data_IF_939329890837
#
_entry.id   IF_939329890837
#
_cell.length_a   1.000
_cell.length_b   1.000
_cell.length_c   1.000
_cell.angle_alpha   90.00
_cell.angle_beta   90.00
_cell.angle_gamma   90.00
#
_symmetry.space_group_name_H-M   'P 1'
#
loop_
_entity.id
_entity.type
_entity.pdbx_description
1 polymer ?
#
# COMPACT_ATOMS: atom_id res chain seq x y z
N UNK A 1 5.87 1.70 8.23
CA UNK A 1 6.24 3.69 8.15
C UNK A 1 4.95 4.23 7.57
N UNK A 2 4.69 5.09 8.78
CA UNK A 2 3.12 5.27 9.01
C UNK A 2 3.63 6.74 8.17
N UNK A 3 2.47 7.51 7.12
CA UNK A 3 2.64 8.62 6.55
C UNK A 3 0.87 9.04 6.83
N UNK A 4 1.15 10.31 7.34
CA UNK A 4 -0.78 10.46 7.22
C UNK A 4 -0.47 11.99 6.28
N UNK A 5 -2.01 12.08 5.58
CA UNK A 5 -2.24 13.35 4.84
C UNK A 5 -3.61 13.76 5.03
N UNK A 6 -3.69 15.39 4.93
CA UNK A 6 -4.81 15.85 5.44
C UNK A 6 -5.21 16.72 4.31
N UNK A 7 -6.44 17.06 2.94
CA UNK A 7 -6.37 17.69 1.96
C UNK A 7 -7.31 19.21 2.86
N UNK A 8 -7.22 20.40 2.75
CA UNK A 8 -7.93 21.62 2.87
C UNK A 8 -9.18 20.97 3.03
N UNK A 9 -10.12 21.43 3.40
CA UNK A 9 -12.28 21.03 3.22
C UNK A 9 -12.15 21.84 2.11
N UNK A 10 -12.87 21.62 0.78
CA UNK A 10 -13.26 21.64 -0.27
C UNK A 10 -14.84 22.31 -0.16
N UNK A 11 -15.35 23.29 -0.93
CA UNK A 11 -16.70 23.88 -0.70
C UNK A 11 -17.34 23.56 -2.07
N UNK A 12 -18.16 22.70 -2.18
CA UNK A 12 -19.25 22.53 -3.37
C UNK A 12 -20.22 23.57 -3.17
N UNK A 13 -20.80 24.65 -4.27
CA UNK A 13 -21.72 25.41 -4.20
C UNK A 13 -23.19 25.07 -4.45
N UNK A 14 -22.99 23.75 -4.21
CA UNK A 14 -24.34 22.95 -4.88
C UNK A 14 -25.16 22.33 -3.62
N UNK A 15 -26.31 21.40 -3.25
CA UNK A 15 -26.85 21.05 -1.99
C UNK A 15 -26.59 19.28 -2.15
N UNK A 16 -26.58 19.46 -1.00
CA UNK A 16 -25.90 17.73 -0.59
C UNK A 16 -26.58 16.62 -1.90
N UNK A 17 -27.90 17.06 -1.87
CA UNK A 17 -28.53 16.02 -2.69
C UNK A 17 -27.95 15.78 -4.09
N UNK A 18 -27.49 17.05 -4.74
CA UNK A 18 -27.25 17.30 -5.94
C UNK A 18 -25.85 16.72 -6.25
N UNK A 19 -25.06 16.80 -5.13
CA UNK A 19 -23.17 15.95 -4.92
C UNK A 19 -23.65 14.72 -4.79
N UNK A 20 -24.44 14.30 -4.05
CA UNK A 20 -24.23 13.04 -4.00
C UNK A 20 -25.42 12.32 -5.90
N UNK A 21 -26.03 12.67 -6.09
CA UNK A 21 -26.33 12.84 -7.68
C UNK A 21 -25.15 12.44 -8.74
N UNK A 22 -24.39 13.60 -8.40
CA UNK A 22 -23.35 13.75 -9.16
C UNK A 22 -22.07 12.63 -8.61
N UNK A 23 -22.27 12.04 -7.19
CA UNK A 23 -21.16 11.34 -6.99
C UNK A 23 -21.47 9.41 -7.28
N UNK A 24 -22.88 9.33 -7.34
CA UNK A 24 -23.11 8.25 -7.84
C UNK A 24 -22.51 7.92 -9.42
N UNK A 25 -22.54 8.88 -10.61
CA UNK A 25 -22.41 9.03 -11.64
C UNK A 25 -20.34 8.37 -11.95
N UNK A 26 -19.68 8.05 -10.63
CA UNK A 26 -18.56 7.49 -10.56
C UNK A 26 -18.26 5.96 -10.80
N UNK A 27 -19.56 5.33 -10.89
CA UNK A 27 -19.81 3.79 -10.81
C UNK A 27 -20.45 3.40 -11.87
N UNK A 28 -20.41 1.87 -12.20
CA UNK A 28 -18.94 1.14 -11.76
C UNK A 28 -17.92 1.29 -12.14
N UNK A 29 -17.90 2.30 -13.27
CA UNK A 29 -16.54 2.67 -14.31
C UNK A 29 -17.07 4.23 -14.35
N UNK A 30 -15.53 5.41 -14.49
CA UNK A 30 -15.45 6.50 -14.24
C UNK A 30 -14.10 6.96 -15.54
N UNK A 31 -14.55 7.72 -16.54
CA UNK A 31 -13.50 8.17 -17.48
C UNK A 31 -12.63 8.89 -17.31
N UNK A 32 -13.36 9.52 -16.00
CA UNK A 32 -12.06 10.65 -15.70
C UNK A 32 -11.17 10.02 -14.48
N UNK A 33 -11.59 8.88 -14.45
CA UNK A 33 -10.53 8.02 -12.92
C UNK A 33 -10.37 7.10 -13.80
N UNK A 34 -9.26 6.55 -15.28
CA UNK A 34 -9.00 5.51 -15.73
C UNK A 34 -8.42 4.61 -14.61
N UNK A 35 -7.48 4.83 -13.38
CA UNK A 35 -7.03 4.19 -12.76
C UNK A 35 -7.88 3.07 -12.47
N UNK A 36 -9.23 3.63 -12.27
CA UNK A 36 -10.20 2.73 -11.57
C UNK A 36 -10.53 1.88 -12.70
N UNK A 37 -10.52 0.75 -12.78
CA UNK A 37 -11.22 0.02 -13.85
C UNK A 37 -12.62 -0.79 -13.86
N UNK A 38 -12.70 -0.65 -12.64
CA UNK A 38 -14.56 -1.41 -12.15
C UNK A 38 -14.50 -0.80 -10.85
N UNK A 39 -15.63 -0.84 -10.24
CA UNK A 39 -15.98 -1.30 -9.09
C UNK A 39 -17.18 -2.06 -8.99
N UNK A 40 -17.31 -3.09 -8.45
CA UNK A 40 -18.53 -3.82 -7.92
C UNK A 40 -18.92 -3.94 -6.93
N UNK A 41 -20.60 -3.98 -6.27
CA UNK A 41 -21.11 -4.00 -5.17
C UNK A 41 -20.85 -5.37 -4.65
N UNK A 42 -20.50 -5.34 -3.36
CA UNK A 42 -20.38 -6.64 -2.45
C UNK A 42 -21.08 -7.07 -1.33
N UNK A 43 -21.49 -5.34 -1.13
CA UNK A 43 -22.74 -5.44 0.21
C UNK A 43 -23.65 -4.60 -0.31
N UNK A 44 -24.78 -4.18 0.18
CA UNK A 44 -25.79 -3.02 -0.40
C UNK A 44 -26.64 -3.51 0.71
N UNK A 45 -26.81 -2.24 1.86
CA UNK A 45 -28.05 -2.40 2.76
C UNK A 45 -28.76 -1.31 2.80
N UNK A 46 -29.79 -1.12 3.21
CA UNK A 46 -30.64 0.47 3.69
C UNK A 46 -31.81 -0.18 4.70
N UNK A 47 -31.71 0.88 5.83
CA UNK A 47 -32.01 1.15 6.67
C UNK A 47 -33.97 1.14 6.68
N UNK A 48 -34.56 0.51 7.62
CA UNK A 48 -35.63 0.23 7.78
C UNK A 48 -36.85 1.86 7.23
N UNK A 49 -36.13 3.08 7.91
CA UNK A 49 -36.72 4.19 6.90
C UNK A 49 -36.16 4.51 5.73
N UNK A 50 -35.02 4.28 4.90
CA UNK A 50 -34.63 4.48 3.83
C UNK A 50 -33.84 5.75 4.02
N UNK A 51 -33.38 6.13 5.41
CA UNK A 51 -32.71 7.31 5.58
C UNK A 51 -31.32 7.27 5.18
N UNK A 52 -31.04 5.91 5.90
CA UNK A 52 -29.05 5.39 5.45
C UNK A 52 -29.27 3.94 4.67
N UNK A 53 -27.91 4.63 3.86
CA UNK A 53 -27.57 3.17 3.31
C UNK A 53 -25.95 3.20 3.11
N UNK A 54 -25.92 2.07 3.17
CA UNK A 54 -24.58 1.20 3.66
C UNK A 54 -24.13 0.27 2.31
N UNK A 55 -23.21 1.00 0.91
CA UNK A 55 -23.00 0.28 0.13
C UNK A 55 -21.71 -0.29 0.24
N UNK A 56 -20.90 -1.34 0.12
CA UNK A 56 -19.20 -1.72 0.26
C UNK A 56 -19.37 -2.08 -1.21
N UNK A 57 -18.40 -1.56 -1.80
CA UNK A 57 -17.53 -1.90 -3.31
C UNK A 57 -16.21 -2.58 -3.20
N UNK A 58 -15.82 -3.78 -4.12
CA UNK A 58 -14.51 -3.74 -4.29
C UNK A 58 -14.48 -3.27 -5.62
N UNK A 59 -12.95 -2.47 -5.81
CA UNK A 59 -12.53 -2.04 -6.68
C UNK A 59 -11.69 -2.42 -7.11
N UNK A 60 -11.32 -2.80 -8.60
CA UNK A 60 -10.47 -2.73 -9.45
C UNK A 60 -9.17 -1.95 -10.09
N UNK A 61 -8.28 -1.55 -9.21
CA UNK A 61 -7.32 -0.86 -10.09
C UNK A 61 -6.31 -0.96 -11.00
N UNK A 62 -5.84 -0.26 -12.02
CA UNK A 62 -4.59 -0.57 -12.77
C UNK A 62 -3.50 0.30 -12.11
N UNK A 63 -2.83 -0.98 -12.04
CA UNK A 63 -0.94 -0.45 -11.79
C UNK A 63 -0.05 0.58 -12.07
N UNK A 64 -0.04 1.72 -12.51
CA UNK A 64 0.75 2.82 -13.27
C UNK A 64 1.92 2.69 -11.86
N UNK A 65 2.80 1.53 -11.94
CA UNK A 65 3.81 1.70 -11.37
C UNK A 65 5.15 1.39 -12.04
N UNK A 66 6.20 2.22 -11.23
CA UNK A 66 7.62 1.87 -12.07
C UNK A 66 7.83 0.44 -12.66
N UNK A 67 8.20 0.06 -13.58
CA UNK A 67 8.77 -1.33 -14.49
C UNK A 67 8.90 -2.15 -13.37
N UNK A 68 10.43 -1.60 -12.44
CA UNK A 68 10.67 -2.52 -11.42
C UNK A 68 9.91 -2.95 -10.54
N UNK A 69 8.72 -1.84 -9.82
CA UNK A 69 8.04 -2.15 -8.48
C UNK A 69 6.72 -3.57 -9.12
N UNK A 70 6.39 -3.07 -10.55
CA UNK A 70 5.59 -4.11 -11.19
C UNK A 70 5.89 -5.09 -11.50
N UNK A 71 6.97 -5.68 -11.89
CA UNK A 71 7.85 -6.53 -12.10
C UNK A 71 7.68 -7.28 -10.57
N UNK A 72 8.28 -6.94 -9.67
CA UNK A 72 8.54 -7.72 -8.16
C UNK A 72 6.68 -8.13 -8.04
N UNK A 73 5.99 -6.61 -8.28
CA UNK A 73 4.55 -7.13 -7.55
C UNK A 73 3.52 -8.23 -8.73
N UNK A 74 4.10 -9.06 -9.66
CA UNK A 74 3.67 -9.65 -10.29
C UNK A 74 2.06 -9.66 -10.83
N UNK A 75 1.26 -8.54 -10.47
CA UNK A 75 0.59 -8.23 -10.95
C UNK A 75 -0.47 -6.82 -11.51
N UNK A 76 -0.96 -7.44 -12.64
CA UNK A 76 -1.36 -5.97 -13.26
C UNK A 76 -2.56 -4.84 -12.55
N UNK A 77 -2.99 -5.70 -11.52
CA UNK A 77 -4.14 -4.97 -10.91
C UNK A 77 -4.01 -5.61 -9.33
N UNK A 78 -4.19 -4.02 -8.63
CA UNK A 78 -4.82 -4.38 -7.07
C UNK A 78 -6.26 -4.12 -7.05
N UNK A 79 -6.72 -4.57 -6.31
CA UNK A 79 -8.02 -4.78 -5.51
C UNK A 79 -8.01 -3.74 -3.88
N UNK A 80 -8.97 -2.61 -4.37
CA UNK A 80 -9.16 -2.10 -2.58
C UNK A 80 -10.76 -2.26 -2.89
N UNK A 81 -11.18 -1.94 -1.36
CA UNK A 81 -12.38 -1.95 -1.04
C UNK A 81 -12.85 -0.66 -0.05
N UNK A 82 -14.25 -0.66 -0.73
CA UNK A 82 -14.33 0.88 -0.28
C UNK A 82 -15.94 0.99 0.36
N UNK A 83 -16.05 1.02 1.32
CA UNK A 83 -17.32 1.41 1.93
C UNK A 83 -17.64 2.80 2.46
N UNK A 84 -19.27 2.77 2.00
CA UNK A 84 -20.02 4.33 1.83
C UNK A 84 -21.03 4.12 2.46
N UNK A 85 -21.09 5.29 3.49
CA UNK A 85 -22.41 5.06 4.38
C UNK A 85 -22.92 6.52 4.24
N UNK A 86 -23.63 6.33 3.34
CA UNK A 86 -24.93 7.56 2.97
C UNK A 86 -25.95 8.05 3.85
N UNK A 87 -26.17 8.88 4.61
CA UNK A 87 -27.32 9.26 5.37
C UNK A 87 -28.16 10.23 5.17
N UNK A 88 -29.29 10.04 4.21
CA UNK A 88 -29.64 11.23 4.06
C UNK A 88 -30.46 11.97 4.86
N UNK A 89 -30.36 11.64 6.62
CA UNK A 89 -31.83 12.12 7.49
C UNK A 89 -30.21 13.38 8.19
N UNK A 90 -29.33 13.15 8.30
CA UNK A 90 -27.90 13.60 8.98
C UNK A 90 -27.52 14.45 7.60
N UNK A 91 -27.88 14.25 6.43
CA UNK A 91 -27.22 15.00 5.09
C UNK A 91 -25.54 14.52 4.93
N UNK A 92 -25.13 14.14 5.14
CA UNK A 92 -23.53 13.05 5.75
C UNK A 92 -23.29 11.91 4.48
N UNK A 93 -22.25 11.72 3.57
CA UNK A 93 -21.77 10.41 3.03
C UNK A 93 -20.42 10.13 3.43
N UNK A 94 -20.15 9.33 4.37
CA UNK A 94 -18.87 8.90 4.99
C UNK A 94 -18.32 7.89 3.89
N UNK A 95 -17.07 7.79 3.63
CA UNK A 95 -16.22 6.83 3.19
C UNK A 95 -15.31 6.63 3.65
N UNK A 96 -14.82 5.38 3.23
CA UNK A 96 -13.78 4.40 4.15
C UNK A 96 -13.43 3.61 2.92
N UNK A 97 -11.72 3.98 2.50
CA UNK A 97 -11.16 3.04 1.74
C UNK A 97 -10.04 2.78 2.03
N UNK A 98 -10.04 1.15 2.01
CA UNK A 98 -8.20 0.20 2.24
C UNK A 98 -8.10 -0.83 1.05
N UNK A 99 -6.83 -1.16 0.85
CA UNK A 99 -6.60 -1.76 0.29
C UNK A 99 -6.49 -3.53 0.71
N UNK A 100 -6.82 -4.08 -0.38
CA UNK A 100 -7.07 -5.87 0.12
C UNK A 100 -6.06 -6.13 -0.07
N UNK A 101 -5.64 -6.08 -1.29
CA UNK A 101 -4.33 -6.47 -1.81
C UNK A 101 -2.93 -5.78 -1.85
N UNK A 102 -2.08 -6.65 -1.20
CA UNK A 102 -0.68 -6.49 -0.62
C UNK A 102 -1.02 -6.27 0.86
N UNK A 103 -1.87 -6.13 1.74
CA UNK A 103 -2.75 -5.26 3.22
C UNK A 103 -1.63 -6.52 4.31
N UNK A 104 -0.74 -7.57 3.83
CA UNK A 104 0.55 -8.17 4.67
C UNK A 104 1.79 -6.92 4.69
N UNK A 105 2.00 -6.23 3.93
CA UNK A 105 3.24 -5.30 3.11
C UNK A 105 2.91 -3.90 3.64
N UNK A 106 1.81 -3.65 2.91
CA UNK A 106 1.34 -1.85 2.75
C UNK A 106 -0.08 -2.31 3.14
N UNK A 107 -0.54 -1.13 4.03
CA UNK A 107 -1.81 -0.53 4.56
C UNK A 107 -2.19 0.78 4.16
N UNK A 108 -2.74 0.89 3.21
CA UNK A 108 -3.38 2.22 2.97
C UNK A 108 -4.80 2.34 3.10
N UNK A 109 -5.32 3.32 4.22
CA UNK A 109 -6.37 3.89 4.32
C UNK A 109 -6.95 4.85 4.15
N UNK A 110 -7.97 5.15 3.47
CA UNK A 110 -8.28 6.81 3.00
C UNK A 110 -9.70 6.67 3.71
N UNK A 111 -10.35 8.31 4.63
CA UNK A 111 -11.39 8.57 4.82
C UNK A 111 -12.04 9.90 4.72
N UNK A 112 -12.87 9.73 3.66
CA UNK A 112 -13.48 10.80 3.02
C UNK A 112 -14.77 11.33 3.31
N UNK A 113 -15.43 12.69 4.00
CA UNK A 113 -16.60 12.82 4.08
C UNK A 113 -17.18 14.05 3.61
N UNK A 114 -18.39 14.15 3.07
CA UNK A 114 -19.32 14.76 1.97
C UNK A 114 -20.26 15.47 3.53
N UNK A 115 -20.53 16.98 3.92
CA UNK A 115 -21.74 17.01 4.57
C UNK A 115 -22.11 18.28 4.31
N UNK A 116 -23.00 19.23 4.74
CA UNK A 116 -23.51 20.14 4.80
C UNK A 116 -22.96 21.54 5.15
N UNK A 117 -23.06 22.69 4.76
CA UNK A 117 -22.15 23.75 5.12
C UNK A 117 -22.45 24.25 6.05
N UNK A 118 -21.71 24.23 7.38
CA UNK A 118 -22.13 24.81 8.62
C UNK A 118 -23.25 26.06 8.70
N UNK A 119 -23.01 26.88 7.79
CA UNK A 119 -23.44 28.21 7.43
C UNK A 119 -23.57 28.37 6.40
N UNK A 120 -24.13 27.11 5.82
CA UNK A 120 -25.21 27.33 4.78
C UNK A 120 -25.99 25.92 3.91
N UNK A 121 -27.10 25.68 4.04
CA UNK A 121 -28.06 24.55 4.09
C UNK A 121 -27.94 23.94 2.20
N UNK A 122 -27.88 24.63 1.58
CA UNK A 122 -27.30 24.40 -0.02
C UNK A 122 -26.17 24.63 -0.68
N UNK A 123 -25.03 24.49 0.50
CA UNK A 123 -23.89 24.29 -0.26
C UNK A 123 -23.07 22.63 0.63
N UNK A 124 -22.33 22.22 -0.16
CA UNK A 124 -22.01 21.31 0.38
C UNK A 124 -20.34 20.92 0.80
N UNK A 125 -19.80 20.66 2.24
CA UNK A 125 -18.71 20.22 2.73
C UNK A 125 -17.74 19.49 2.04
N UNK A 126 -16.89 19.11 1.94
CA UNK A 126 -15.92 17.70 1.28
C UNK A 126 -14.57 17.71 2.00
N UNK A 127 -14.30 16.86 2.75
CA UNK A 127 -13.20 16.59 3.90
C UNK A 127 -12.05 15.19 3.27
N UNK A 128 -11.26 15.16 3.18
CA UNK A 128 -10.29 13.69 2.52
C UNK A 128 -8.87 13.56 3.82
N UNK A 129 -8.94 12.74 4.37
CA UNK A 129 -7.87 11.96 5.23
C UNK A 129 -7.33 10.82 4.33
N UNK A 130 -6.04 10.82 4.56
CA UNK A 130 -5.07 9.37 3.93
C UNK A 130 -3.93 8.71 5.12
N UNK A 131 -3.99 7.75 5.40
CA UNK A 131 -2.86 7.05 5.46
C UNK A 131 -2.01 6.40 5.15
N UNK A 132 -1.13 5.50 5.04
CA UNK A 132 -0.16 4.63 4.25
C UNK A 132 0.78 4.34 5.30
N UNK A 133 0.76 3.23 5.89
CA UNK A 133 1.95 2.25 6.43
C UNK A 133 2.57 1.38 5.43
N UNK A 134 3.82 1.68 5.51
CA UNK A 134 4.75 0.48 4.29
C UNK A 134 5.60 -0.33 5.33
N UNK A 135 4.93 -1.66 5.90
CA UNK A 135 5.63 -2.11 6.57
C UNK A 135 7.43 -2.92 5.93
N UNK A 136 6.72 -3.80 4.70
CA UNK A 136 8.47 -3.76 4.45
C UNK A 136 7.66 -4.62 2.79
N UNK A 137 8.25 -4.02 2.10
CA UNK A 137 7.98 -3.88 0.23
C UNK A 137 9.50 -4.36 -0.04
N UNK A 138 9.88 -5.08 -0.18
CA UNK A 138 11.56 -5.59 -0.34
C UNK A 138 12.36 -4.70 -1.09
N UNK A 139 12.79 -3.69 -0.04
CA UNK A 139 13.56 -3.14 0.00
C UNK A 139 13.50 -1.61 -1.85
N UNK A 140 12.03 -1.55 -1.41
CA UNK A 140 11.17 -0.48 -2.58
C UNK A 140 10.80 0.80 -1.83
N UNK A 141 10.39 0.61 -0.27
CA UNK A 141 9.67 1.49 0.39
C UNK A 141 9.74 2.94 0.14
N UNK A 142 10.97 3.61 -0.42
CA UNK A 142 10.77 4.60 -0.45
C UNK A 142 10.04 5.17 -2.05
N UNK A 143 10.28 3.86 -2.56
CA UNK A 143 9.71 4.04 -4.33
C UNK A 143 8.30 3.83 -4.26
N UNK A 144 7.40 2.44 -3.53
CA UNK A 144 6.11 3.22 -2.87
C UNK A 144 5.74 3.95 -2.48
N UNK A 145 6.62 4.73 -1.33
CA UNK A 145 6.02 5.85 -0.40
C UNK A 145 5.99 7.64 -1.47
N UNK A 146 7.00 7.35 -2.55
CA UNK A 146 6.73 8.42 -3.39
C UNK A 146 5.83 8.07 -4.31
N UNK A 147 5.51 6.93 -4.97
CA UNK A 147 4.05 6.41 -6.03
C UNK A 147 2.85 7.12 -4.76
N UNK A 148 2.67 7.01 -3.51
CA UNK A 148 1.31 6.82 -2.82
C UNK A 148 1.74 8.55 -2.87
N UNK A 149 2.44 8.98 -2.60
CA UNK A 149 2.21 10.98 -2.48
C UNK A 149 2.08 11.43 -3.64
N UNK A 150 2.54 10.75 -4.70
CA UNK A 150 2.29 11.42 -6.20
C UNK A 150 0.47 10.83 -6.27
N UNK A 151 0.00 9.77 -6.32
CA UNK A 151 -1.03 9.43 -6.68
C UNK A 151 -2.95 10.01 -5.50
N UNK A 152 -1.98 10.36 -4.25
CA UNK A 152 -2.90 11.31 -3.67
C UNK A 152 -2.76 12.83 -4.01
N UNK A 153 -1.53 13.43 -4.37
CA UNK A 153 -2.43 14.74 -5.38
C UNK A 153 -2.55 14.53 -5.88
N UNK A 154 -1.90 13.85 -7.31
CA UNK A 154 -3.11 13.45 -8.36
C UNK A 154 -4.87 13.03 -8.06
N UNK A 155 -4.73 12.58 -6.90
CA UNK A 155 -6.44 12.67 -6.87
C UNK A 155 -6.96 13.57 -5.56
N UNK A 156 -6.37 14.34 -5.61
CA UNK A 156 -6.47 15.72 -5.18
C UNK A 156 -7.14 16.71 -5.77
N UNK A 157 -6.56 16.95 -6.82
CA UNK A 157 -6.79 17.70 -7.65
C UNK A 157 -7.76 17.52 -8.44
N UNK A 158 -7.69 15.82 -9.25
CA UNK A 158 -9.03 15.84 -9.99
C UNK A 158 -10.03 15.42 -9.47
N UNK A 159 -10.03 15.15 -8.35
CA UNK A 159 -10.94 15.13 -7.54
C UNK A 159 -12.59 16.05 -7.59
N UNK A 160 -12.53 17.81 -7.42
CA UNK A 160 -12.75 18.30 -7.54
C UNK A 160 -13.20 18.62 -9.33
N UNK A 161 -12.64 18.38 -10.05
CA UNK A 161 -13.00 18.54 -11.46
C UNK A 161 -13.63 17.58 -11.88
N UNK A 162 -14.00 16.08 -11.49
CA UNK A 162 -15.00 15.51 -11.42
C UNK A 162 -16.33 15.22 -10.91
N UNK A 163 -16.40 16.12 -10.06
CA UNK A 163 -17.42 16.17 -9.62
C UNK A 163 -18.44 17.59 -10.20
N UNK A 164 -17.54 18.38 -10.56
CA UNK A 164 -18.00 19.70 -11.33
C UNK A 164 -18.70 19.16 -13.03
N UNK A 165 -17.55 18.32 -13.30
CA UNK A 165 -17.98 17.64 -14.54
C UNK A 165 -19.51 16.89 -15.05
N UNK A 166 -19.83 16.10 -13.54
CA UNK A 166 -20.98 15.52 -13.16
C UNK A 166 -22.18 16.44 -13.13
N UNK A 167 -21.76 18.12 -12.63
CA UNK A 167 -22.91 18.56 -12.61
C UNK A 167 -23.39 19.35 -14.11
N UNK A 168 -22.23 19.47 -14.80
CA UNK A 168 -22.48 20.04 -15.75
C UNK A 168 -23.42 18.76 -16.52
N UNK A 169 -22.57 17.83 -16.52
CA UNK A 169 -23.97 16.27 -17.90
C UNK A 169 -25.37 16.71 -16.70
N UNK A 170 -25.52 16.16 -15.28
CA UNK A 170 -26.33 16.69 -14.87
C UNK A 170 -27.55 17.71 -15.39
N UNK A 171 -26.84 19.50 -15.35
CA UNK A 171 -27.35 20.39 -15.75
C UNK A 171 -27.61 20.30 -17.16
N UNK A 172 -27.28 19.82 -17.75
CA UNK A 172 -27.41 19.00 -19.31
C UNK A 172 -28.92 18.35 -19.22
N UNK A 173 -29.06 17.32 -18.66
CA UNK A 173 -30.41 16.62 -18.69
C UNK A 173 -31.36 17.15 -17.62
N UNK A 174 -31.29 18.63 -17.21
CA UNK A 174 -32.43 19.30 -16.99
C UNK A 174 -32.34 18.63 -15.29
N UNK A 175 -31.43 17.93 -14.66
CA UNK A 175 -31.60 17.48 -13.59
C UNK A 175 -30.81 19.17 -12.33
N UNK A 176 -31.48 19.75 -12.51
CA UNK A 176 -31.08 21.15 -11.32
C UNK A 176 -31.35 21.05 -10.00
N UNK A 177 -32.06 19.96 -9.22
CA UNK A 177 -32.47 19.83 -7.68
C UNK A 177 -32.96 18.71 -7.97
N UNK A 178 -32.45 18.38 -6.70
CA UNK A 178 -33.04 16.93 -5.96
C UNK A 178 -34.19 16.95 -4.70
N UNK A 179 -34.79 16.14 -4.04
CA UNK A 179 -35.87 16.11 -2.79
C UNK A 179 -35.02 15.79 -1.91
N UNK A 180 -35.03 16.38 -0.91
CA UNK A 180 -34.76 16.08 0.31
C UNK A 180 -35.44 15.04 1.06
N UNK A 181 -34.57 14.24 1.73
CA UNK A 181 -35.37 12.88 2.39
C UNK A 181 -36.36 13.69 3.26
N UNK A 182 -37.61 12.84 3.31
CA UNK A 182 -38.73 12.92 4.38
C UNK A 182 -38.68 11.90 4.91
N UNK A 183 -38.81 11.37 6.30
CA UNK A 183 -39.24 10.53 7.01
C UNK A 183 -40.81 9.99 6.73
N UNK A 184 -40.77 8.78 5.96
CA UNK A 184 -41.93 7.84 5.96
C UNK A 184 -43.27 7.97 7.30
N UNK A 185 -44.32 8.84 6.61
CA UNK A 185 -45.11 8.76 7.98
C UNK A 185 -45.80 7.65 8.80
N UNK A 186 -45.65 6.57 8.49
CA UNK A 186 -46.37 5.14 8.93
C UNK A 186 -45.12 5.09 10.03
N UNK A 187 -43.82 5.52 10.37
CA UNK A 187 -42.83 4.93 11.27
C UNK A 187 -42.55 5.70 12.60
N UNK A 188 -42.49 4.93 13.80
CA UNK A 188 -42.76 5.69 15.09
C UNK A 188 -41.77 6.77 15.04
N UNK A 189 -41.79 7.94 16.10
CA UNK A 189 -41.28 8.98 16.09
C UNK A 189 -39.99 8.14 16.84
N UNK A 190 -38.76 8.60 16.48
CA UNK A 190 -37.04 8.38 17.59
C UNK A 190 -37.57 8.05 18.62
N UNK A 191 -37.79 7.03 18.84
CA UNK A 191 -37.36 6.77 20.73
C UNK A 191 -36.31 7.58 21.17
N UNK A 192 -36.51 8.41 22.39
CA UNK A 192 -35.59 9.25 22.81
C UNK A 192 -34.76 8.55 23.90
N UNK A 193 -33.47 7.51 23.58
CA UNK A 193 -33.18 6.46 24.45
C UNK A 193 -31.52 6.68 23.95
N UNK A 194 -30.60 7.06 24.53
CA UNK A 194 -29.54 7.47 24.19
C UNK A 194 -28.16 8.15 24.91
N UNK A 195 -28.45 8.27 26.20
CA UNK A 195 -27.58 9.36 26.97
C UNK A 195 -26.66 7.97 27.33
N UNK A 196 -25.32 8.55 27.13
CA UNK A 196 -24.28 7.90 27.23
C UNK A 196 -23.66 7.34 28.82
N UNK A 197 -24.42 6.02 29.16
CA UNK A 197 -23.52 5.65 30.39
C UNK A 197 -22.30 5.83 30.53
N UNK A 198 -21.65 6.57 31.25
CA UNK A 198 -20.81 6.71 31.86
C UNK A 198 -20.17 5.85 33.07
N UNK A 199 -19.99 5.09 32.94
CA UNK A 199 -19.57 3.86 34.10
C UNK A 199 -18.61 4.52 34.86
N UNK A 200 -18.81 5.71 36.06
CA UNK A 200 -17.82 6.24 36.90
C UNK A 200 -17.52 4.90 37.98
N UNK A 201 -16.14 4.59 37.59
CA UNK A 201 -15.42 4.19 38.83
C UNK A 201 -14.49 5.05 39.33
N UNK A 202 -14.98 5.42 40.67
CA UNK A 202 -14.39 6.20 41.28
C UNK A 202 -13.02 5.51 42.05
N UNK A 203 -12.22 6.09 41.84
CA UNK A 203 -10.73 5.56 42.66
C UNK A 203 -9.88 7.71 42.70
N UNK A 204 -10.36 7.61 44.03
CA UNK A 204 -9.46 8.59 44.39
C UNK A 204 -7.95 9.24 44.05
N UNK A 205 -7.02 10.51 44.46
CA UNK A 205 -6.64 10.91 44.77
C UNK A 205 -5.97 12.78 44.88
N UNK A 206 -5.75 13.17 45.47
CA UNK A 206 -5.69 14.76 45.03
C UNK A 206 -4.55 15.26 44.36
N UNK A 207 -4.41 16.51 43.57
CA UNK A 207 -3.41 17.08 43.23
C UNK A 207 -3.64 18.45 42.81
N UNK A 208 -3.46 19.33 43.23
CA UNK A 208 -3.45 20.67 43.16
C UNK A 208 -2.42 21.21 42.20
N UNK A 209 -2.67 22.12 41.39
CA UNK A 209 -1.87 23.97 41.52
C UNK A 209 -2.11 24.19 39.49
N UNK A 210 -2.28 25.89 40.19
CA UNK A 210 -2.40 26.81 39.19
C UNK A 210 -1.80 26.80 37.47
N UNK A 211 -3.26 27.16 36.73
CA UNK A 211 -2.73 27.94 35.61
C UNK A 211 -2.15 29.06 35.65
N UNK A 212 -0.73 28.95 34.54
CA UNK A 212 -0.90 30.54 34.34
C UNK A 212 -1.29 31.03 32.50
N UNK A 213 -1.58 32.32 32.16
CA UNK A 213 -1.90 33.14 31.08
C UNK A 213 -0.35 33.61 30.73
N UNK A 214 -0.51 34.00 29.33
CA UNK A 214 0.70 34.66 28.58
C UNK A 214 -0.14 36.19 28.72
N UNK A 215 0.27 37.23 29.18
CA UNK A 215 0.35 38.62 28.78
C UNK A 215 -0.12 39.05 28.06
N UNK A 216 -0.53 40.48 27.38
CA UNK A 216 -0.70 41.32 25.96
C UNK A 216 0.98 41.61 25.98
N UNK A 217 1.03 41.22 24.68
CA UNK A 217 2.37 42.99 24.69
C UNK A 217 1.93 43.50 22.92
N UNK A 218 1.30 44.42 23.51
CA UNK A 218 1.42 45.65 22.10
C UNK A 218 2.47 46.24 21.35
N UNK A 219 2.83 46.37 19.88
CA UNK A 219 2.40 47.81 19.89
C UNK A 219 2.66 47.71 18.08
N UNK A 220 2.03 48.97 17.29
CA UNK A 220 1.70 49.72 16.63
C UNK A 220 2.92 50.25 15.63
N UNK A 221 3.55 50.09 14.25
CA UNK A 221 3.00 51.17 13.15
C UNK A 221 4.32 51.24 12.36
N UNK A 222 3.94 51.71 11.12
CA UNK A 222 2.71 51.66 10.27
C UNK A 222 3.50 51.53 9.01
N UNK A 223 2.64 52.30 7.11
CA UNK A 223 2.83 52.70 6.50
C UNK A 223 3.40 51.29 5.10
N UNK A 224 2.92 51.81 3.78
CA UNK A 224 2.99 51.54 2.32
C UNK A 224 4.00 51.71 1.79
N UNK A 225 5.05 51.18 0.89
CA UNK A 225 5.14 51.43 -0.52
C UNK A 225 4.97 50.79 -1.66
N UNK A 226 5.24 51.03 -2.95
CA UNK A 226 5.60 50.29 -4.05
C UNK A 226 7.04 49.79 -4.55
N UNK A 227 6.95 48.74 -5.30
CA UNK A 227 8.40 47.98 -5.86
C UNK A 227 8.14 46.89 -6.63
N UNK A 228 7.66 47.42 -8.16
CA UNK A 228 7.39 46.50 -8.98
C UNK A 228 9.07 45.47 -9.54
N UNK A 229 8.97 44.44 -9.54
CA UNK A 229 9.75 43.92 -11.21
C UNK A 229 9.05 42.82 -11.48
N UNK A 230 9.07 42.73 -12.92
CA UNK A 230 8.72 41.53 -13.98
C UNK A 230 10.17 40.25 -13.51
N UNK A 231 9.62 39.03 -13.81
CA UNK A 231 10.12 38.51 -15.01
C UNK A 231 9.06 36.86 -15.06
N UNK A 232 9.38 37.19 -16.34
CA UNK A 232 8.78 36.05 -17.29
C UNK A 232 9.18 35.37 -17.73
N UNK A 233 9.09 33.49 -17.82
CA UNK A 233 9.68 32.61 -18.52
C UNK A 233 8.75 31.92 -19.35
N UNK A 234 8.61 31.87 -20.62
CA UNK A 234 7.59 31.29 -21.92
C UNK A 234 7.82 30.11 -21.69
N UNK A 235 6.14 29.85 -21.73
CA UNK A 235 5.59 28.56 -22.17
C UNK A 235 5.98 28.35 -23.29
N UNK A 236 6.54 26.85 -23.57
CA UNK A 236 6.48 26.71 -24.93
C UNK A 236 5.89 25.34 -25.38
N UNK A 237 4.54 25.26 -26.43
CA UNK A 237 3.80 23.96 -26.83
C UNK A 237 4.75 22.73 -27.46
N UNK A 238 4.36 21.63 -27.20
CA UNK A 238 4.38 20.63 -28.15
C UNK A 238 4.66 20.45 -30.01
N UNK A 239 5.52 19.89 -30.43
CA UNK A 239 4.72 19.06 -31.78
C UNK A 239 5.66 18.13 -31.90
N UNK A 240 4.33 17.30 -32.80
CA UNK A 240 4.15 15.72 -32.87
C UNK A 240 5.33 14.63 -33.73
N UNK A 241 4.83 13.70 -33.67
CA UNK A 241 4.81 12.44 -34.80
C UNK A 241 6.28 12.08 -35.35
N UNK A 242 6.19 10.79 -35.12
CA UNK A 242 6.71 9.95 -35.95
C UNK A 242 5.98 8.16 -35.39
N UNK A 243 5.57 7.58 -36.48
CA UNK A 243 4.57 6.36 -36.12
C UNK A 243 5.72 5.15 -36.36
N UNK A 244 4.98 3.87 -36.49
CA UNK A 244 6.35 2.63 -35.75
C UNK A 244 6.53 1.71 -36.87
N UNK A 245 7.79 1.20 -36.91
CA UNK A 245 8.14 0.32 -37.73
C UNK A 245 7.71 -1.49 -37.27
N UNK A 246 7.70 -2.10 -38.13
CA UNK A 246 7.17 -3.57 -37.71
C UNK A 246 8.36 -4.24 -37.84
N UNK A 247 7.86 -5.72 -37.32
CA UNK A 247 9.32 -6.75 -36.86
C UNK A 247 10.33 -6.29 -36.38
N UNK A 248 11.25 -7.60 -35.77
CA UNK A 248 10.99 -9.01 -35.81
C UNK A 248 10.51 -9.66 -34.72
N UNK A 249 10.16 -11.03 -34.85
CA UNK A 249 10.02 -11.72 -33.42
C UNK A 249 10.98 -13.17 -32.94
N UNK A 250 11.08 -13.09 -31.82
CA UNK A 250 12.04 -14.46 -31.62
C UNK A 250 13.28 -14.43 -30.21
N UNK A 251 13.28 -15.06 -29.71
CA UNK A 251 14.55 -15.36 -28.60
C UNK A 251 15.00 -13.96 -27.99
N UNK A 252 13.91 -13.58 -26.45
CA UNK A 252 14.34 -12.76 -25.46
C UNK A 252 13.60 -13.15 -24.22
N UNK A 253 12.98 -14.35 -24.29
CA UNK A 253 12.23 -14.94 -22.77
C UNK A 253 12.83 -15.82 -21.82
N UNK A 254 14.51 -15.71 -21.60
CA UNK A 254 14.74 -16.51 -20.63
C UNK A 254 15.40 -15.73 -19.85
N UNK A 255 15.69 -14.11 -19.74
CA UNK A 255 15.83 -13.49 -18.46
C UNK A 255 15.09 -12.87 -17.49
N UNK A 256 13.51 -13.23 -17.68
CA UNK A 256 12.73 -12.00 -17.33
C UNK A 256 12.38 -12.66 -15.89
N UNK A 257 12.41 -13.62 -15.32
CA UNK A 257 11.49 -13.81 -13.98
C UNK A 257 12.45 -14.23 -12.84
N UNK A 258 13.75 -13.42 -12.79
CA UNK A 258 14.55 -13.73 -11.57
C UNK A 258 14.26 -12.83 -10.49
N UNK A 259 13.50 -12.15 -10.49
CA UNK A 259 12.93 -11.35 -9.14
C UNK A 259 11.92 -12.12 -8.35
N UNK A 260 10.94 -12.67 -8.86
CA UNK A 260 10.03 -13.69 -8.54
C UNK A 260 10.40 -14.39 -7.30
N UNK A 261 9.84 -14.19 -6.31
CA UNK A 261 9.93 -15.31 -5.10
C UNK A 261 8.57 -15.81 -5.00
N UNK A 262 8.00 -17.17 -6.03
CA UNK A 262 6.50 -17.45 -5.75
C UNK A 262 6.45 -17.78 -4.18
N UNK A 263 5.31 -17.72 -3.75
CA UNK A 263 4.84 -18.16 -2.50
C UNK A 263 5.02 -19.77 -2.29
N UNK A 264 4.51 -20.05 -3.09
CA UNK A 264 4.80 -21.65 -3.03
C UNK A 264 6.04 -22.26 -3.24
N UNK A 265 7.00 -21.51 -3.97
CA UNK A 265 8.69 -21.91 -4.06
C UNK A 265 9.63 -21.41 -2.58
N UNK A 266 8.94 -20.31 -2.17
CA UNK A 266 9.22 -19.72 -0.82
C UNK A 266 8.62 -20.96 0.44
N UNK A 267 7.38 -21.56 0.55
CA UNK A 267 7.04 -22.47 1.64
C UNK A 267 7.48 -23.79 1.14
N UNK A 268 7.94 -24.45 -0.32
CA UNK A 268 8.54 -25.54 -0.75
C UNK A 268 9.65 -25.41 -0.77
N UNK A 269 10.46 -24.78 -0.63
CA UNK A 269 12.12 -25.18 -0.90
C UNK A 269 13.00 -24.03 -0.06
N UNK A 270 12.46 -22.90 0.78
CA UNK A 270 12.66 -22.10 1.60
C UNK A 270 12.49 -22.01 3.03
N UNK A 271 11.18 -22.69 3.45
CA UNK A 271 10.67 -22.80 4.44
C UNK A 271 9.79 -21.78 4.70
N UNK A 272 8.89 -21.36 5.74
CA UNK A 272 7.74 -20.22 6.30
C UNK A 272 9.36 -19.07 6.53
N UNK A 273 8.65 -17.83 5.87
CA UNK A 273 9.31 -16.80 5.95
C UNK A 273 8.34 -15.48 6.12
N UNK A 274 8.67 -14.37 7.40
CA UNK A 274 8.27 -13.32 7.83
C UNK A 274 7.94 -12.54 6.30
N UNK A 275 7.07 -11.37 5.87
CA UNK A 275 7.39 -10.48 4.96
C UNK A 275 8.39 -9.79 5.06
N UNK A 276 9.19 -9.68 6.09
CA UNK A 276 10.66 -8.34 6.71
C UNK A 276 11.45 -9.90 5.85
N UNK A 277 11.44 -11.07 6.36
CA UNK A 277 12.84 -12.17 5.73
C UNK A 277 12.58 -12.32 4.27
N UNK A 278 11.51 -12.12 3.68
CA UNK A 278 11.53 -12.21 2.79
C UNK A 278 12.12 -11.01 1.80
N UNK A 279 11.60 -9.41 2.61
CA UNK A 279 12.42 -8.31 2.06
C UNK A 279 13.63 -8.10 2.18
N UNK A 280 14.50 -8.99 3.48
CA UNK A 280 15.92 -9.22 3.94
C UNK A 280 16.76 -9.61 2.58
N UNK A 281 15.92 -10.92 2.28
CA UNK A 281 16.49 -11.89 1.44
C UNK A 281 16.74 -11.11 0.15
N UNK A 282 15.59 -10.77 -0.10
CA UNK A 282 15.49 -9.82 -1.90
C UNK A 282 16.51 -8.81 -1.77
N UNK A 283 16.59 -8.13 -0.13
CA UNK A 283 18.29 -7.37 -0.44
C UNK A 283 18.96 -7.46 -0.63
N UNK A 284 19.37 -8.86 -0.28
CA UNK A 284 20.91 -9.61 0.02
C UNK A 284 20.81 -9.83 -1.70
N UNK A 285 20.09 -10.88 -2.32
CA UNK A 285 20.11 -11.59 -3.38
C UNK A 285 20.63 -10.23 -4.58
N UNK A 286 19.50 -9.14 -4.11
CA UNK A 286 19.85 -7.93 -5.26
C UNK A 286 21.06 -7.40 -5.09
N UNK A 287 22.02 -7.21 -4.39
CA UNK A 287 23.15 -6.82 -3.73
C UNK A 287 24.40 -7.87 -4.12
N UNK A 288 24.27 -9.18 -4.12
CA UNK A 288 24.74 -9.84 -4.51
C UNK A 288 25.26 -10.14 -5.86
N UNK A 289 23.83 -9.97 -6.43
CA UNK A 289 24.13 -10.07 -8.26
C UNK A 289 24.74 -8.65 -8.65
N UNK A 290 24.75 -7.45 -7.96
CA UNK A 290 25.42 -6.23 -8.51
C UNK A 290 26.75 -6.44 -8.49
N UNK A 291 27.31 -7.13 -7.18
CA UNK A 291 28.98 -7.45 -7.19
C UNK A 291 29.69 -8.38 -7.80
N UNK A 292 28.76 -9.57 -7.98
CA UNK A 292 29.41 -10.97 -9.15
C UNK A 292 29.14 -11.33 -9.93
N UNK A 293 29.97 -10.69 -10.81
CA UNK A 293 30.53 -11.06 -12.33
C UNK A 293 30.31 -13.06 -12.72
N UNK A 294 29.44 -13.84 -11.48
CA UNK A 294 29.56 -15.06 -11.37
C UNK A 294 28.58 -15.56 -11.17
N UNK A 295 28.21 -16.99 -10.61
CA UNK A 295 27.51 -17.82 -10.32
C UNK A 295 26.68 -17.63 -8.93
N UNK A 296 25.74 -16.56 -9.04
CA UNK A 296 25.17 -16.16 -7.71
C UNK A 296 25.19 -17.24 -7.09
N UNK A 297 24.82 -16.97 -5.65
CA UNK A 297 24.33 -18.19 -4.53
C UNK A 297 23.26 -18.15 -4.64
N UNK A 298 22.61 -19.51 -4.13
CA UNK A 298 21.27 -19.89 -4.25
C UNK A 298 20.10 -18.79 -3.44
N UNK A 299 18.92 -19.11 -3.29
CA UNK A 299 18.37 -18.00 -2.45
C UNK A 299 18.72 -18.95 -0.83
N UNK A 300 18.47 -20.61 -0.74
CA UNK A 300 18.94 -21.54 -0.05
C UNK A 300 20.10 -20.69 1.19
N UNK A 301 21.23 -20.87 0.43
CA UNK A 301 22.73 -20.41 0.94
C UNK A 301 22.38 -18.52 1.45
N UNK A 302 21.59 -17.96 0.68
CA UNK A 302 21.90 -16.47 1.56
C UNK A 302 20.85 -16.63 2.58
N UNK A 303 19.58 -17.33 2.55
CA UNK A 303 18.97 -17.94 4.16
C UNK A 303 19.43 -17.97 5.00
N UNK A 304 20.86 -18.91 4.73
CA UNK A 304 21.83 -19.58 5.89
C UNK A 304 22.55 -18.36 6.69
N UNK A 305 23.12 -17.52 5.64
CA UNK A 305 23.55 -16.85 6.45
C UNK A 305 22.68 -15.31 7.07
N UNK A 306 21.81 -15.28 6.32
CA UNK A 306 20.47 -14.29 6.98
C UNK A 306 19.98 -14.82 8.26
N UNK A 307 19.50 -16.15 8.31
CA UNK A 307 18.97 -16.73 9.45
C UNK A 307 20.70 -16.80 10.97
N UNK A 308 21.53 -17.38 9.99
CA UNK A 308 22.63 -16.77 10.96
C UNK A 308 23.17 -15.62 11.59
N UNK A 309 22.63 -14.35 11.57
CA UNK A 309 22.88 -13.09 11.40
C UNK A 309 21.27 -12.10 11.91
N UNK A 310 20.26 -13.13 12.48
CA UNK A 310 18.82 -12.56 12.73
C UNK A 310 18.39 -11.68 11.81
N UNK A 311 18.51 -11.63 10.15
CA UNK A 311 18.30 -11.62 9.38
C UNK A 311 18.63 -9.64 8.78
N UNK A 312 19.97 -9.64 9.75
CA UNK A 312 20.34 -8.74 9.82
C UNK A 312 21.23 -8.24 8.43
N UNK A 313 20.73 -7.77 6.71
CA UNK A 313 21.47 -8.06 5.91
C UNK A 313 22.93 -7.73 5.49
N UNK A 314 23.63 -6.65 6.16
CA UNK A 314 24.83 -5.95 6.53
C UNK A 314 25.57 -6.94 7.40
N UNK A 315 25.20 -7.39 8.41
CA UNK A 315 26.09 -8.62 9.33
C UNK A 315 25.83 -9.93 8.30
N UNK A 316 24.78 -9.99 7.63
CA UNK A 316 24.55 -11.10 6.58
C UNK A 316 26.08 -11.24 5.31
N UNK A 317 25.91 -9.76 5.10
CA UNK A 317 26.05 -9.15 3.83
C UNK A 317 27.86 -9.32 4.06
N UNK A 318 28.28 -9.30 4.98
CA UNK A 318 29.68 -9.32 5.81
C UNK A 318 30.52 -10.56 5.58
N UNK A 319 29.65 -11.37 6.29
CA UNK A 319 30.02 -12.62 6.90
C UNK A 319 29.86 -13.14 5.48
N UNK A 320 29.06 -13.23 4.49
CA UNK A 320 28.99 -13.77 3.21
C UNK A 320 30.27 -13.83 2.34
N UNK A 321 30.75 -12.38 2.48
CA UNK A 321 32.10 -11.67 1.69
C UNK A 321 32.87 -12.63 2.13
N UNK A 322 33.22 -12.35 3.05
CA UNK A 322 34.51 -13.18 4.26
C UNK A 322 34.85 -14.60 3.96
N UNK A 323 33.21 -15.32 3.91
CA UNK A 323 33.06 -16.86 3.36
C UNK A 323 33.24 -17.02 2.16
N UNK A 324 32.82 -16.46 0.91
CA UNK A 324 33.43 -16.48 -0.32
C UNK A 324 35.06 -16.27 -0.59
N UNK A 325 35.28 -15.13 0.21
CA UNK A 325 36.82 -14.79 0.23
C UNK A 325 37.67 -16.05 0.58
N UNK A 326 37.09 -16.69 1.75
CA UNK A 326 37.84 -17.65 2.04
C UNK A 326 37.80 -18.71 1.29
N UNK A 327 36.47 -19.18 0.82
CA UNK A 327 36.42 -20.37 -0.24
C UNK A 327 37.45 -20.11 -1.11
N UNK A 328 37.29 -19.20 -1.92
CA UNK A 328 38.28 -19.12 -3.22
C UNK A 328 39.77 -19.24 -2.64
N UNK A 329 40.36 -17.80 -1.76
CA UNK A 329 41.63 -18.15 -1.06
C UNK A 329 42.23 -20.08 -0.73
N UNK A 330 41.36 -20.81 -0.29
CA UNK A 330 41.74 -22.27 0.19
C UNK A 330 41.29 -23.16 -1.26
N UNK A 331 41.02 -22.89 -2.36
CA UNK A 331 39.88 -23.80 -3.45
C UNK A 331 38.99 -24.37 -3.05
N UNK A 332 37.89 -24.09 -2.66
CA UNK A 332 37.15 -25.01 -1.23
C UNK A 332 36.26 -25.47 -2.72
N UNK A 333 35.86 -24.94 -3.70
CA UNK A 333 34.85 -25.46 -4.50
C UNK A 333 35.21 -26.60 -5.54
N UNK A 334 36.63 -26.75 -5.04
CA UNK A 334 37.04 -27.90 -6.01
C UNK A 334 37.16 -29.16 -5.37
N UNK A 335 36.78 -29.09 -4.19
CA UNK A 335 37.20 -30.38 -3.16
C UNK A 335 36.29 -31.54 -3.57
N UNK A 336 34.96 -31.18 -3.92
CA UNK A 336 34.16 -32.22 -4.46
C UNK A 336 34.89 -33.28 -5.90
N UNK A 337 35.82 -32.54 -5.91
CA UNK A 337 36.27 -33.06 -7.77
C UNK A 337 37.80 -33.49 -7.35
N UNK A 338 38.57 -32.64 -6.09
CA UNK A 338 40.25 -33.04 -6.03
C UNK A 338 40.37 -33.83 -4.98
N UNK A 339 39.34 -34.16 -4.07
CA UNK A 339 39.11 -34.71 -2.55
C UNK A 339 39.60 -36.81 -2.97
N UNK A 340 40.43 -37.28 -2.35
CA UNK A 340 40.83 -38.58 -2.65
C UNK A 340 40.53 -38.69 -0.81
N UNK A 341 39.95 -39.79 -0.55
CA UNK A 341 39.57 -40.30 0.78
C UNK A 341 41.14 -41.09 1.46
N UNK A 342 41.83 -40.39 2.38
CA UNK A 342 43.01 -40.75 2.99
C UNK A 342 42.72 -42.47 3.19
N UNK A 343 43.67 -43.38 2.87
CA UNK A 343 43.73 -44.81 3.32
C UNK A 343 43.30 -44.99 4.27
N UNK A 344 44.13 -44.47 5.35
CA UNK A 344 43.41 -44.41 6.56
C UNK A 344 41.77 -44.64 7.51
N UNK A 345 41.28 -43.65 6.35
CA UNK A 345 39.89 -43.60 6.27
C UNK A 345 38.90 -45.01 5.87
N UNK A 346 39.70 -45.26 4.66
CA UNK A 346 39.02 -46.06 4.10
C UNK A 346 38.76 -47.42 4.44
N UNK A 347 40.53 -47.77 5.26
CA UNK A 347 40.37 -49.11 5.82
C UNK A 347 40.34 -49.13 7.17
N UNK A 348 39.88 -47.96 8.35
CA UNK A 348 39.53 -48.23 9.49
C UNK A 348 38.21 -47.23 9.86
N UNK A 349 37.69 -46.70 9.12
CA UNK A 349 36.71 -45.78 9.55
C UNK A 349 35.21 -46.90 10.16
N UNK A 350 35.19 -46.91 11.29
CA UNK A 350 33.86 -47.59 11.27
C UNK A 350 32.78 -47.09 11.29
N UNK A 351 31.90 -46.75 10.03
CA UNK A 351 30.96 -45.83 10.04
C UNK A 351 30.77 -46.03 8.20
N UNK A 352 29.37 -45.58 7.63
CA UNK A 352 28.75 -46.18 6.52
C UNK A 352 27.59 -45.98 6.33
N UNK A 353 27.00 -45.74 5.07
CA UNK A 353 25.85 -46.07 4.89
C UNK A 353 25.26 -47.24 4.79
N UNK A 354 24.12 -47.69 5.24
CA UNK A 354 23.65 -49.03 5.83
C UNK A 354 22.09 -49.30 5.37
N UNK A 355 21.65 -49.73 3.97
CA UNK A 355 20.49 -49.75 3.88
C UNK A 355 19.70 -48.47 3.62
N UNK A 356 17.88 -48.69 4.43
CA UNK A 356 17.59 -48.40 4.46
C UNK A 356 16.32 -48.49 5.58
N UNK A 357 15.74 -47.30 6.20
CA UNK A 357 15.01 -47.76 7.51
C UNK A 357 12.96 -48.46 7.11
N UNK A 358 12.64 -48.29 7.58
CA UNK A 358 11.07 -49.40 7.31
C UNK A 358 10.29 -48.23 6.41
N UNK A 359 10.70 -46.82 6.36
CA UNK A 359 10.15 -45.73 5.65
C UNK A 359 10.79 -45.54 4.31
N UNK A 360 12.32 -46.40 4.10
CA UNK A 360 12.93 -46.16 3.02
C UNK A 360 13.94 -45.22 3.21
N UNK A 361 14.19 -44.40 3.91
CA UNK A 361 14.69 -43.03 4.55
C UNK A 361 16.56 -44.16 4.53
N UNK A 362 17.73 -43.32 4.16
CA UNK A 362 18.86 -44.06 4.06
C UNK A 362 19.50 -43.45 5.16
N UNK A 363 19.67 -45.06 5.88
CA UNK A 363 20.63 -45.20 7.17
C UNK A 363 22.18 -44.94 7.08
N UNK A 364 22.47 -43.91 7.92
CA UNK A 364 24.04 -44.16 8.73
C UNK A 364 24.22 -44.37 9.67
N UNK A 365 25.52 -45.38 10.03
CA UNK A 365 26.10 -45.84 10.90
C UNK A 365 27.11 -44.98 11.03
N UNK A 366 27.08 -44.42 12.61
CA UNK A 366 28.36 -43.62 12.86
C UNK A 366 28.58 -44.42 14.60
N UNK A 367 29.80 -45.24 14.50
CA UNK A 367 30.26 -45.91 16.22
C UNK A 367 30.80 -44.02 16.68
N UNK A 368 30.62 -43.88 18.09
CA UNK A 368 30.78 -42.88 18.48
C UNK A 368 31.99 -43.49 19.94
N UNK A 369 32.67 -42.92 20.43
CA UNK A 369 33.75 -43.78 21.52
C UNK A 369 33.99 -44.75 20.77
N UNK A 370 35.25 -45.47 21.49
CA UNK A 370 35.76 -46.87 21.08
C UNK A 370 34.75 -47.69 21.93
#
# INVERSE_FOLDING_TARGET
>A
MVQNYQSPVRVYKYPFELVMKAYERRFPTCKLIPVVLACEITSDTVSSDGAVRTTERRCKLNVDAPFLIKKIIGVDHVFFVQKNELNLRTRTLEIEAYNESFSNRVVVLEKCRYFVHPENSEWTCFEQNASVDIKYFFGFESSIEKLAMKQYGDNIAKGKEIIEHFMDELRAEGITSMPRWVRPAHLPPDSPTGSRSNVTSNGAVAGSSTSPQPINGSHSENTMSNGSSDLSSSVETMSLCSKPNRRNSGQQSSVECQYQLDTDYIQRYLGELTPMQESRLIQLRKWVSQLQKGKVPSDTMLLRFLRARDFNVEKARGMLSESLTWRKKHAVDRIIAEYQVPQVVTDYFPGGWHHTDKSGQPLYLLRLGQ
#
